data_IF_533479081161
#
_entry.id   IF_533479081161
#
_cell.length_a   1.000
_cell.length_b   1.000
_cell.length_c   1.000
_cell.angle_alpha   90.00
_cell.angle_beta   90.00
_cell.angle_gamma   90.00
#
_symmetry.space_group_name_H-M   'P 1'
#
loop_
_entity.id
_entity.type
_entity.pdbx_description
1 polymer ?
#
# COMPACT_ATOMS: atom_id res chain seq x y z
N UNK A 1 -28.02 9.38 -29.57
CA UNK A 1 -26.85 8.44 -29.66
C UNK A 1 -25.96 9.27 -28.48
N UNK A 2 -26.02 8.78 -27.42
CA UNK A 2 -25.26 9.38 -26.48
C UNK A 2 -23.76 9.68 -26.38
N UNK A 3 -23.40 10.40 -26.57
CA UNK A 3 -21.63 10.12 -26.86
C UNK A 3 -21.07 10.22 -25.28
N UNK A 4 -21.19 9.12 -24.54
CA UNK A 4 -20.35 8.84 -23.42
C UNK A 4 -19.01 9.44 -23.80
N UNK A 5 -19.03 10.93 -22.94
CA UNK A 5 -17.43 11.10 -23.20
C UNK A 5 -16.26 10.00 -22.32
N UNK A 6 -15.73 9.48 -23.04
CA UNK A 6 -14.36 9.15 -22.23
C UNK A 6 -14.17 9.42 -21.17
N UNK A 7 -13.27 8.57 -20.14
CA UNK A 7 -13.04 8.87 -18.98
C UNK A 7 -11.38 10.27 -19.48
N UNK A 8 -12.13 11.05 -18.94
CA UNK A 8 -11.02 12.17 -18.93
C UNK A 8 -10.08 12.53 -17.98
N UNK A 9 -8.72 11.88 -17.78
CA UNK A 9 -8.11 11.82 -16.47
C UNK A 9 -7.49 13.34 -16.33
N UNK A 10 -7.70 13.70 -15.26
CA UNK A 10 -6.80 15.37 -14.84
C UNK A 10 -5.72 14.33 -13.89
N UNK A 11 -4.56 14.75 -14.19
CA UNK A 11 -3.38 14.08 -13.88
C UNK A 11 -3.10 15.19 -12.71
N UNK A 12 -3.58 14.63 -11.21
CA UNK A 12 -2.23 16.23 -10.06
C UNK A 12 -1.35 15.37 -9.98
N UNK A 13 0.22 15.39 -10.48
CA UNK A 13 1.29 15.33 -9.51
C UNK A 13 1.38 14.81 -8.53
N UNK A 14 1.55 13.47 -7.62
CA UNK A 14 1.56 13.46 -5.98
C UNK A 14 3.14 13.93 -5.38
N UNK A 15 3.65 14.77 -6.57
CA UNK A 15 5.01 15.23 -6.07
C UNK A 15 5.17 16.44 -6.06
N UNK A 16 4.02 17.43 -6.03
CA UNK A 16 3.32 18.73 -5.52
C UNK A 16 3.44 18.73 -3.84
N UNK A 17 3.64 20.03 -3.68
CA UNK A 17 3.20 20.36 -2.05
C UNK A 17 1.93 20.04 -1.97
N UNK A 18 1.79 19.23 -0.63
CA UNK A 18 0.33 19.43 -0.52
C UNK A 18 -0.75 20.12 -0.39
N UNK A 19 -0.42 21.46 -0.55
CA UNK A 19 -1.71 22.66 -0.39
C UNK A 19 -1.56 23.38 -1.77
N UNK A 20 -0.94 22.75 -2.69
CA UNK A 20 -1.08 22.74 -4.04
C UNK A 20 -1.80 21.67 -4.96
N UNK A 21 -1.72 20.58 -4.36
CA UNK A 21 -2.39 19.35 -4.61
C UNK A 21 -3.97 19.69 -3.98
N UNK A 22 -4.26 20.37 -2.73
CA UNK A 22 -5.34 20.91 -2.19
C UNK A 22 -6.08 21.84 -3.20
N UNK A 23 -5.32 22.85 -3.32
CA UNK A 23 -6.51 23.85 -4.34
C UNK A 23 -6.63 23.72 -5.67
N UNK A 24 -5.47 22.35 -6.13
CA UNK A 24 -6.15 21.99 -7.84
C UNK A 24 -7.28 21.26 -7.57
N UNK A 25 -7.25 20.37 -6.45
CA UNK A 25 -8.44 19.64 -6.32
C UNK A 25 -10.23 20.18 -5.95
N UNK A 26 -9.60 21.13 -5.29
CA UNK A 26 -10.66 22.24 -4.70
C UNK A 26 -11.37 23.26 -6.49
N UNK A 27 -10.25 23.29 -7.26
CA UNK A 27 -10.86 23.64 -8.23
C UNK A 27 -11.68 22.62 -9.41
N UNK A 28 -10.76 21.57 -9.44
CA UNK A 28 -11.48 20.26 -10.10
C UNK A 28 -12.75 19.72 -9.77
N UNK A 29 -12.90 19.76 -8.38
CA UNK A 29 -14.35 18.93 -8.29
C UNK A 29 -14.53 17.65 -8.30
N UNK A 30 -13.45 16.99 -8.45
CA UNK A 30 -13.64 15.63 -9.57
C UNK A 30 -14.60 14.58 -8.60
N UNK A 31 -15.24 14.32 -9.70
CA UNK A 31 -16.56 12.67 -9.25
C UNK A 31 -15.50 11.33 -8.80
N UNK A 32 -14.73 11.46 -8.95
CA UNK A 32 -14.07 10.07 -9.12
C UNK A 32 -12.33 10.78 -8.78
N UNK A 33 -12.01 10.41 -7.13
CA UNK A 33 -10.37 10.47 -6.59
C UNK A 33 -10.13 9.35 -6.88
N UNK A 34 -8.67 9.16 -7.67
CA UNK A 34 -7.63 8.22 -7.91
C UNK A 34 -6.33 9.00 -7.17
N UNK A 35 -6.02 7.49 -6.27
CA UNK A 35 -4.42 8.25 -5.99
C UNK A 35 -3.56 6.90 -5.03
N UNK A 36 -2.62 7.01 -4.61
CA UNK A 36 -1.66 6.34 -3.46
C UNK A 36 -2.30 6.68 -2.46
N UNK A 37 -2.15 4.96 -1.64
CA UNK A 37 -2.56 4.67 -0.53
C UNK A 37 -2.51 5.91 0.52
N UNK A 38 -0.86 6.41 0.74
CA UNK A 38 -0.57 7.64 1.52
C UNK A 38 -1.12 8.11 1.73
N UNK A 39 -1.30 8.69 -0.30
CA UNK A 39 -1.76 10.04 -0.65
C UNK A 39 -3.29 10.60 -0.12
N UNK A 40 -4.10 9.58 -0.42
CA UNK A 40 -5.83 9.47 0.17
C UNK A 40 -5.48 9.79 1.22
N UNK A 41 -5.04 9.05 2.42
CA UNK A 41 -4.58 9.74 4.31
C UNK A 41 -4.49 10.81 3.90
N UNK A 42 -3.12 11.66 3.31
CA UNK A 42 -2.97 13.16 3.64
C UNK A 42 -4.13 13.90 3.36
N UNK A 43 -4.78 13.40 1.78
CA UNK A 43 -5.99 14.00 1.49
C UNK A 43 -7.24 13.91 2.66
N UNK A 44 -7.44 13.02 3.02
CA UNK A 44 -8.39 13.05 3.96
C UNK A 44 -8.53 13.73 5.15
N UNK A 45 -7.22 14.09 5.96
CA UNK A 45 -6.00 14.86 6.78
C UNK A 45 -6.72 16.10 6.61
N UNK A 46 -6.31 16.46 5.17
CA UNK A 46 -6.92 18.05 4.89
C UNK A 46 -8.62 18.01 4.77
N UNK A 47 -9.25 17.23 4.17
CA UNK A 47 -10.66 17.18 4.14
C UNK A 47 -11.31 17.61 5.78
N UNK A 48 -10.67 16.88 6.41
CA UNK A 48 -11.27 16.44 7.98
C UNK A 48 -10.55 17.90 8.44
N UNK A 49 -9.68 18.79 8.07
CA UNK A 49 -9.00 19.80 8.69
C UNK A 49 -9.86 21.09 7.74
N UNK A 50 -11.16 20.68 6.62
CA UNK A 50 -11.62 21.62 6.43
C UNK A 50 -11.01 22.62 4.84
N UNK A 51 -9.54 21.86 4.92
CA UNK A 51 -9.05 22.47 3.59
C UNK A 51 -9.24 21.95 2.37
N UNK A 52 -9.49 20.62 1.98
CA UNK A 52 -9.88 20.32 0.79
C UNK A 52 -11.59 19.75 0.62
N UNK A 53 -12.00 20.84 0.03
CA UNK A 53 -13.55 20.78 0.08
C UNK A 53 -14.30 20.44 -1.47
N UNK A 54 -13.78 18.95 -1.78
CA UNK A 54 -14.00 17.87 -2.13
C UNK A 54 -15.36 17.21 -2.18
N UNK A 55 -16.23 16.42 -3.36
CA UNK A 55 -17.32 15.33 -2.56
C UNK A 55 -17.22 14.47 -3.74
N UNK A 56 -16.07 14.03 -4.02
CA UNK A 56 -16.28 12.64 -4.98
C UNK A 56 -17.35 11.57 -4.89
N UNK A 57 -17.77 10.70 -5.83
CA UNK A 57 -18.67 9.89 -5.50
C UNK A 57 -18.14 8.60 -5.35
N UNK A 58 -17.09 8.29 -5.22
CA UNK A 58 -16.16 6.92 -5.56
C UNK A 58 -14.68 7.53 -5.15
N UNK A 59 -13.59 6.85 -4.31
CA UNK A 59 -12.25 6.80 -4.14
C UNK A 59 -11.60 5.46 -4.44
N UNK A 60 -10.36 5.62 -5.27
CA UNK A 60 -10.18 4.49 -5.55
C UNK A 60 -8.74 4.71 -4.94
N UNK A 61 -8.20 3.76 -4.32
CA UNK A 61 -6.54 3.16 -3.94
C UNK A 61 -6.07 2.77 -5.63
N UNK A 62 -4.20 2.75 -5.39
CA UNK A 62 -3.29 1.63 -6.20
C UNK A 62 -2.53 2.01 -5.93
N UNK A 63 -1.78 1.32 -6.36
CA UNK A 63 -0.35 1.79 -6.12
C UNK A 63 0.82 1.22 -4.94
N UNK A 64 -0.25 1.11 -3.81
CA UNK A 64 0.23 0.53 -2.23
C UNK A 64 -0.44 -0.06 -1.70
N UNK A 65 0.34 -0.66 -1.00
CA UNK A 65 -0.83 -1.69 -0.28
C UNK A 65 -2.05 -0.90 0.94
N UNK A 66 -3.33 -0.85 0.60
CA UNK A 66 -4.67 -0.38 1.08
C UNK A 66 -4.71 -0.94 2.12
N UNK A 67 -4.39 -0.42 3.60
CA UNK A 67 -4.20 -0.66 4.91
C UNK A 67 -5.83 -0.60 5.67
N UNK A 68 -6.41 -1.71 6.32
CA UNK A 68 -8.08 -0.94 6.56
C UNK A 68 -8.01 -0.03 7.74
N UNK A 69 -7.09 1.04 8.20
CA UNK A 69 -6.94 1.69 8.98
C UNK A 69 -7.08 3.11 7.63
N UNK A 70 -6.01 2.71 6.70
CA UNK A 70 -6.41 3.98 5.90
C UNK A 70 -7.37 3.68 5.03
N UNK A 71 -7.81 2.95 4.89
CA UNK A 71 -9.54 2.39 4.55
C UNK A 71 -10.67 3.53 4.58
N UNK A 72 -10.48 3.01 6.34
CA UNK A 72 -11.09 3.83 6.96
C UNK A 72 -11.03 5.30 7.53
N UNK A 73 -10.28 5.72 7.56
CA UNK A 73 -9.32 7.18 7.53
C UNK A 73 -10.24 7.68 6.08
N UNK A 74 -10.07 7.46 5.04
CA UNK A 74 -10.43 7.94 3.76
C UNK A 74 -11.80 7.87 3.68
N UNK A 75 -12.28 6.43 4.31
CA UNK A 75 -13.74 6.73 4.06
C UNK A 75 -14.43 7.42 4.66
N UNK A 76 -14.16 7.73 5.93
CA UNK A 76 -14.68 8.85 7.17
C UNK A 76 -14.42 10.49 6.24
N UNK A 77 -13.27 10.58 5.51
CA UNK A 77 -13.38 12.05 5.78
C UNK A 77 -14.67 12.36 4.42
N UNK A 78 -14.38 11.47 3.68
CA UNK A 78 -15.10 11.49 2.09
C UNK A 78 -16.72 10.99 2.11
N UNK A 79 -16.81 9.83 3.32
CA UNK A 79 -18.46 9.54 3.02
C UNK A 79 -18.43 8.62 1.93
N UNK A 80 -17.79 8.16 1.24
CA UNK A 80 -17.83 6.90 -0.02
C UNK A 80 -16.95 6.09 -0.07
N UNK A 81 -17.60 5.01 -0.34
CA UNK A 81 -16.81 3.80 -0.39
C UNK A 81 -15.65 3.58 -1.19
N UNK A 82 -14.48 2.78 -0.52
CA UNK A 82 -13.63 3.03 -1.28
C UNK A 82 -12.93 1.87 -1.64
N UNK A 83 -12.58 1.86 -3.24
CA UNK A 83 -11.97 0.68 -4.06
C UNK A 83 -10.29 0.34 -4.16
N UNK A 84 -10.15 -0.71 -3.90
CA UNK A 84 -8.76 -0.76 -3.82
C UNK A 84 -7.62 -1.80 -5.45
N UNK A 85 -7.05 -1.17 -5.54
CA UNK A 85 -6.81 -1.33 -7.52
C UNK A 85 -5.26 -2.37 -7.01
N UNK A 86 -5.10 -3.15 -7.57
CA UNK A 86 -3.78 -4.19 -7.71
C UNK A 86 -3.55 -4.27 -9.68
N UNK A 87 -2.34 -3.66 -9.60
CA UNK A 87 -1.50 -3.50 -11.16
C UNK A 87 -0.46 -3.41 -10.86
N UNK A 88 0.20 -4.39 -11.79
CA UNK A 88 1.93 -4.85 -12.25
C UNK A 88 1.69 -3.95 -13.78
N UNK A 89 3.10 -3.45 -13.85
CA UNK A 89 3.73 -3.21 -15.29
C UNK A 89 3.42 -4.26 -16.62
N UNK A 90 3.81 -5.72 -16.04
CA UNK A 90 3.72 -6.99 -16.00
C UNK A 90 2.43 -7.24 -16.70
N UNK A 91 1.34 -6.81 -16.54
CA UNK A 91 -0.08 -6.87 -16.80
C UNK A 91 -1.00 -7.64 -15.79
N UNK A 92 -0.56 -8.42 -14.92
CA UNK A 92 -1.33 -8.37 -13.48
C UNK A 92 -2.46 -7.02 -13.28
N UNK A 93 -3.74 -7.47 -12.67
CA UNK A 93 -4.33 -6.17 -12.67
C UNK A 93 -6.07 -6.96 -12.11
N UNK A 94 -6.08 -6.12 -10.98
CA UNK A 94 -7.19 -6.59 -10.06
C UNK A 94 -7.31 -5.84 -9.22
N UNK A 95 -8.69 -6.13 -8.50
CA UNK A 95 -9.58 -4.85 -7.61
C UNK A 95 -10.69 -5.53 -7.13
N UNK A 96 -10.45 -4.72 -5.62
CA UNK A 96 -11.74 -4.79 -4.54
C UNK A 96 -13.20 -4.57 -4.96
N UNK A 97 -14.16 -4.83 -4.44
CA UNK A 97 -15.71 -4.73 -4.61
C UNK A 97 -15.32 -3.27 -3.44
N UNK A 98 -16.41 -2.19 -3.40
CA UNK A 98 -16.37 -1.30 -2.40
C UNK A 98 -16.39 -1.73 -1.11
N UNK A 99 -15.23 -1.30 -0.24
CA UNK A 99 -15.65 -1.17 1.01
C UNK A 99 -14.84 -2.91 1.26
N UNK A 100 -14.13 -3.83 0.29
CA UNK A 100 -13.42 -4.68 0.03
C UNK A 100 -12.38 -4.83 0.41
N UNK A 101 -11.93 -6.12 0.80
CA UNK A 101 -10.26 -6.17 1.08
C UNK A 101 -9.74 -7.32 0.11
N UNK A 102 -10.44 -8.18 -0.53
CA UNK A 102 -10.50 -9.17 -1.62
C UNK A 102 -10.16 -8.82 -2.73
N UNK A 103 -9.00 -8.99 -3.77
CA UNK A 103 -8.71 -8.34 -4.84
C UNK A 103 -9.57 -9.57 -5.62
N UNK A 104 -10.18 -9.48 -6.93
CA UNK A 104 -10.57 -10.62 -7.96
C UNK A 104 -9.57 -10.02 -8.94
N UNK A 105 -8.77 -10.62 -9.49
CA UNK A 105 -7.75 -10.74 -10.37
C UNK A 105 -8.32 -11.04 -11.97
N UNK A 106 -8.25 -10.33 -13.11
CA UNK A 106 -8.49 -10.27 -14.45
C UNK A 106 -7.13 -11.89 -14.75
N UNK A 107 -7.63 -12.68 -14.57
CA UNK A 107 -6.85 -13.96 -14.69
C UNK A 107 -7.42 -14.68 -15.96
N UNK A 108 -8.10 -13.92 -16.79
CA UNK A 108 -8.44 -14.41 -18.54
C UNK A 108 -7.53 -13.80 -19.09
N UNK A 109 -6.35 -12.44 -18.39
CA UNK A 109 -5.41 -12.02 -18.89
C UNK A 109 -3.65 -12.52 -19.07
N UNK A 110 -3.88 -13.11 -17.60
CA UNK A 110 -2.68 -13.84 -17.20
C UNK A 110 -2.96 -15.10 -16.20
N UNK A 111 -1.91 -15.86 -16.36
CA UNK A 111 -1.82 -16.96 -15.64
C UNK A 111 -1.10 -16.68 -14.79
N UNK A 112 -1.95 -17.05 -13.21
CA UNK A 112 -1.49 -16.40 -11.73
C UNK A 112 -0.67 -17.69 -10.87
N UNK A 113 0.25 -18.04 -11.04
CA UNK A 113 0.76 -19.02 -9.61
C UNK A 113 1.06 -18.27 -8.23
N UNK A 114 0.35 -18.74 -7.46
CA UNK A 114 0.72 -18.12 -6.15
C UNK A 114 1.75 -19.50 -5.52
N UNK A 115 2.98 -18.95 -5.23
CA UNK A 115 4.15 -19.63 -4.96
C UNK A 115 5.02 -19.52 -3.64
N UNK A 116 5.57 -20.38 -3.31
CA UNK A 116 6.62 -20.43 -2.18
C UNK A 116 8.06 -19.77 -2.78
N UNK A 117 8.98 -20.01 -1.92
CA UNK A 117 10.38 -19.14 -1.62
C UNK A 117 11.05 -20.40 -2.97
N UNK A 118 10.89 -21.67 -3.23
CA UNK A 118 11.38 -22.83 -4.13
C UNK A 118 9.89 -22.62 -5.63
N UNK A 119 9.10 -21.94 -6.12
CA UNK A 119 8.61 -21.49 -6.71
C UNK A 119 7.71 -22.70 -6.60
N UNK A 120 6.95 -23.43 -5.66
CA UNK A 120 5.68 -24.35 -5.41
C UNK A 120 4.62 -23.94 -5.32
N UNK A 121 3.52 -24.07 -6.19
CA UNK A 121 2.34 -23.58 -5.35
C UNK A 121 2.19 -24.30 -3.86
N UNK A 122 1.41 -23.10 -3.48
CA UNK A 122 1.27 -22.63 -2.25
C UNK A 122 -0.53 -23.35 -1.54
N UNK A 123 -1.04 -23.93 -0.56
CA UNK A 123 -1.83 -24.41 -0.43
C UNK A 123 -3.05 -23.73 -0.03
N UNK A 124 -4.35 -23.53 -0.28
CA UNK A 124 -5.32 -22.56 -0.57
C UNK A 124 -5.65 -22.04 0.84
N UNK A 125 -5.30 -20.79 1.20
CA UNK A 125 -5.47 -19.86 2.73
C UNK A 125 -3.63 -19.56 3.19
N UNK A 126 -2.84 -20.07 2.70
CA UNK A 126 -1.27 -19.97 2.65
C UNK A 126 -1.44 -18.85 1.92
N UNK A 127 -0.19 -18.08 2.95
CA UNK A 127 0.43 -17.01 1.93
C UNK A 127 1.57 -17.68 1.01
N UNK A 128 1.03 -16.50 0.20
CA UNK A 128 2.67 -17.28 -1.47
C UNK A 128 3.80 -16.19 -0.53
N UNK A 129 5.07 -16.76 -1.19
CA UNK A 129 5.90 -15.71 -0.99
C UNK A 129 6.27 -15.08 -2.41
N UNK A 130 5.78 -15.23 -2.90
CA UNK A 130 5.77 -14.18 -4.43
C UNK A 130 4.49 -15.11 -5.64
N UNK A 131 4.23 -13.95 -6.96
CA UNK A 131 3.25 -14.53 -7.66
C UNK A 131 4.63 -14.65 -9.18
N UNK A 132 4.35 -15.57 -9.75
CA UNK A 132 4.62 -15.87 -11.00
C UNK A 132 3.44 -15.47 -11.95
N UNK A 133 3.75 -14.46 -13.06
CA UNK A 133 2.79 -14.15 -13.78
C UNK A 133 2.87 -14.42 -15.39
N UNK A 134 2.19 -15.14 -15.84
CA UNK A 134 2.66 -15.18 -17.56
C UNK A 134 1.39 -14.34 -17.99
N UNK A 135 1.61 -13.40 -19.02
CA UNK A 135 1.40 -12.44 -19.77
C UNK A 135 0.53 -13.03 -20.88
N UNK A 136 -0.72 -13.37 -21.21
CA UNK A 136 -1.01 -13.71 -22.37
C UNK A 136 -1.64 -12.66 -23.43
N UNK A 137 -1.76 -11.42 -23.40
CA UNK A 137 -1.77 -10.47 -24.00
C UNK A 137 -0.80 -9.58 -24.36
N UNK A 138 0.11 -9.20 -23.95
CA UNK A 138 1.64 -8.31 -24.22
C UNK A 138 2.31 -9.46 -25.32
N UNK A 139 2.22 -9.11 -26.61
CA UNK A 139 2.95 -9.97 -27.89
C UNK A 139 4.40 -9.52 -28.17
N UNK A 140 4.31 -7.76 -27.67
CA UNK A 140 5.68 -7.20 -27.74
C UNK A 140 6.83 -7.86 -27.04
N UNK A 141 6.39 -8.36 -25.35
CA UNK A 141 7.24 -8.51 -24.56
C UNK A 141 7.05 -9.42 -23.43
N UNK A 142 6.60 -10.71 -24.15
CA UNK A 142 6.42 -11.95 -23.87
C UNK A 142 7.11 -12.25 -21.94
N UNK A 143 6.21 -11.87 -21.20
CA UNK A 143 6.70 -12.57 -19.87
C UNK A 143 6.06 -13.71 -19.69
N UNK A 144 7.09 -15.16 -19.15
CA UNK A 144 6.62 -15.86 -18.97
C UNK A 144 6.46 -16.70 -17.33
N UNK A 145 5.96 -16.82 -16.28
CA UNK A 145 6.41 -17.14 -15.33
C UNK A 145 7.36 -15.98 -14.36
N UNK A 146 7.21 -15.05 -14.52
CA UNK A 146 7.84 -13.79 -14.27
C UNK A 146 7.46 -13.32 -13.01
N UNK A 147 8.74 -13.07 -12.45
CA UNK A 147 8.61 -13.26 -11.03
C UNK A 147 8.24 -11.60 -10.23
N UNK A 148 6.61 -11.41 -9.55
CA UNK A 148 6.66 -10.43 -8.71
C UNK A 148 6.69 -10.47 -7.44
N UNK A 149 7.28 -9.47 -6.71
CA UNK A 149 7.37 -9.76 -5.42
C UNK A 149 6.38 -9.54 -4.36
N UNK A 150 4.78 -9.56 -4.83
CA UNK A 150 3.96 -9.43 -4.08
C UNK A 150 3.24 -10.57 -3.91
N UNK A 151 3.15 -10.59 -2.22
CA UNK A 151 2.34 -11.53 -1.48
C UNK A 151 1.12 -11.80 -1.38
N UNK A 152 0.33 -13.11 -1.57
CA UNK A 152 -0.95 -12.73 -1.54
C UNK A 152 -1.70 -14.21 -0.68
N UNK A 153 -2.60 -14.02 -0.02
CA UNK A 153 -3.40 -15.45 0.31
C UNK A 153 -4.69 -15.12 -0.62
N UNK A 154 -4.55 -16.56 -1.32
CA UNK A 154 -5.94 -16.86 -2.32
C UNK A 154 -6.86 -17.11 -0.81
N UNK A 155 -8.12 -16.55 -1.40
CA UNK A 155 -9.44 -16.96 -0.58
C UNK A 155 -10.01 -17.90 -1.76
N UNK A 156 -11.13 -18.13 -1.14
CA UNK A 156 -12.00 -19.01 -1.92
C UNK A 156 -12.56 -18.80 -3.09
N UNK A 157 -12.13 -18.97 -4.49
CA UNK A 157 -12.80 -18.77 -5.69
C UNK A 157 -13.89 -17.80 -5.85
N UNK A 158 -14.23 -16.92 -6.64
CA UNK A 158 -15.22 -16.69 -6.65
C UNK A 158 -16.37 -17.57 -7.59
N UNK A 159 -17.73 -17.82 -6.53
CA UNK A 159 -18.25 -18.73 -7.01
C UNK A 159 -19.15 -18.28 -8.46
N UNK A 160 -19.15 -17.03 -8.85
CA UNK A 160 -19.98 -16.58 -10.42
C UNK A 160 -19.23 -16.34 -11.17
N UNK A 161 -18.00 -16.64 -11.26
CA UNK A 161 -17.12 -16.11 -12.44
C UNK A 161 -16.04 -17.42 -12.80
N UNK A 162 -15.47 -17.56 -11.21
CA UNK A 162 -14.02 -18.83 -11.15
C UNK A 162 -12.98 -17.70 -11.50
N UNK A 163 -12.56 -16.47 -11.16
CA UNK A 163 -11.56 -15.78 -11.29
C UNK A 163 -10.71 -15.29 -9.72
N UNK A 164 -9.41 -15.94 -9.78
CA UNK A 164 -8.45 -15.93 -8.58
C UNK A 164 -9.13 -14.74 -7.37
N UNK A 165 -9.29 -14.86 -6.31
CA UNK A 165 -9.47 -13.81 -5.94
C UNK A 165 -8.74 -13.99 -4.33
N UNK A 166 -8.04 -13.44 -4.17
CA UNK A 166 -6.49 -12.79 -2.85
C UNK A 166 -6.67 -11.77 -2.45
N UNK A 167 -6.33 -11.79 -1.20
CA UNK A 167 -6.32 -10.39 -0.09
C UNK A 167 -4.60 -10.69 -0.31
N UNK A 168 -3.75 -9.19 -0.62
CA UNK A 168 -2.70 -8.71 -0.60
C UNK A 168 -2.18 -9.14 0.99
N UNK A 169 -1.06 -10.00 0.92
CA UNK A 169 -0.16 -10.01 2.51
C UNK A 169 0.88 -9.15 2.31
N UNK A 170 1.45 -8.60 1.45
CA UNK A 170 2.68 -7.58 1.75
C UNK A 170 3.31 -7.85 0.39
N UNK A 171 4.07 -6.96 0.51
CA UNK A 171 6.04 -7.08 -0.81
C UNK A 171 7.01 -8.39 0.21
N UNK A 172 7.68 -9.09 -0.37
CA UNK A 172 8.94 -9.73 0.26
C UNK A 172 10.02 -8.83 -0.23
N UNK A 173 10.17 -8.30 -0.54
CA UNK A 173 10.96 -7.17 -0.77
C UNK A 173 10.97 -5.97 0.09
N UNK A 174 9.89 -6.10 0.98
CA UNK A 174 9.59 -4.50 2.27
C UNK A 174 10.42 -5.66 3.23
N UNK A 175 10.35 -7.15 3.64
CA UNK A 175 10.83 -7.59 5.06
C UNK A 175 12.49 -7.24 5.16
N UNK A 176 12.58 -7.28 6.62
CA UNK A 176 13.61 -6.65 6.92
C UNK A 176 14.41 -8.13 7.50
N UNK A 177 15.34 -8.71 6.91
CA UNK A 177 16.34 -9.15 6.80
C UNK A 177 17.35 -9.08 7.82
N UNK A 178 17.63 -9.84 9.36
CA UNK A 178 18.43 -9.97 10.22
C UNK A 178 19.61 -11.34 10.44
N UNK A 179 20.77 -11.30 10.63
CA UNK A 179 21.32 -12.39 11.13
C UNK A 179 20.33 -13.93 11.60
N UNK A 180 19.65 -13.47 12.60
CA UNK A 180 19.06 -14.94 13.37
C UNK A 180 17.44 -14.68 13.02
N UNK A 181 16.46 -13.76 12.17
CA UNK A 181 15.63 -13.51 12.01
C UNK A 181 14.74 -12.86 11.03
N UNK A 182 14.17 -13.34 9.98
CA UNK A 182 13.30 -12.14 8.83
C UNK A 182 11.96 -11.64 9.87
N UNK A 183 11.57 -10.00 9.94
CA UNK A 183 10.82 -9.36 10.71
C UNK A 183 9.94 -8.83 9.18
N UNK A 184 8.82 -9.04 9.36
CA UNK A 184 8.09 -8.96 8.30
C UNK A 184 7.28 -7.85 8.81
N UNK A 185 6.99 -6.81 7.72
CA UNK A 185 6.63 -5.10 7.88
C UNK A 185 5.29 -4.88 8.71
N UNK A 186 4.75 -6.16 8.75
CA UNK A 186 3.08 -5.98 9.09
C UNK A 186 3.29 -5.61 11.02
N UNK A 187 4.75 -6.73 11.48
CA UNK A 187 4.73 -6.45 12.97
C UNK A 187 5.36 -5.05 13.32
N UNK A 188 5.52 -4.00 12.55
CA UNK A 188 6.17 -2.72 12.79
C UNK A 188 4.70 -1.94 12.34
N UNK A 189 4.08 -1.98 11.16
CA UNK A 189 3.63 -1.55 10.43
C UNK A 189 1.91 -1.60 11.56
N UNK A 190 1.87 -2.46 12.00
CA UNK A 190 0.51 -2.52 13.04
C UNK A 190 0.50 -1.78 14.14
N UNK A 191 2.22 -1.40 15.02
CA UNK A 191 2.17 -0.25 15.81
C UNK A 191 2.08 0.99 15.32
N UNK A 192 2.43 1.10 14.25
CA UNK A 192 2.10 2.65 13.63
C UNK A 192 1.03 3.09 13.20
N UNK A 193 0.41 2.58 12.58
CA UNK A 193 -0.96 2.42 12.49
C UNK A 193 -1.71 2.70 13.31
N UNK A 194 -1.46 2.04 14.67
CA UNK A 194 -2.46 1.93 16.01
C UNK A 194 -2.13 3.26 16.81
N UNK A 195 -1.28 3.96 16.09
CA UNK A 195 -0.50 5.27 16.95
C UNK A 195 -1.46 6.92 16.02
N UNK A 196 -2.55 7.30 16.55
CA UNK A 196 -3.36 8.06 16.24
C UNK A 196 -2.09 9.97 15.37
N UNK A 197 -1.34 9.81 16.38
CA UNK A 197 -0.47 10.97 16.01
C UNK A 197 0.70 10.96 14.83
N UNK A 198 0.52 9.59 14.74
CA UNK A 198 1.64 9.24 13.29
C UNK A 198 0.79 9.55 11.81
N UNK A 199 0.98 10.59 11.13
CA UNK A 199 0.19 10.47 10.04
C UNK A 199 1.05 10.02 8.30
N UNK A 200 2.35 10.04 8.68
CA UNK A 200 2.78 9.64 7.37
C UNK A 200 4.45 8.96 8.00
N UNK A 201 4.76 7.94 7.68
CA UNK A 201 5.66 7.22 8.29
C UNK A 201 7.00 6.26 6.97
N UNK A 202 8.06 6.17 7.69
CA UNK A 202 9.20 5.48 6.73
C UNK A 202 10.08 4.71 7.85
N UNK A 203 10.41 3.75 7.62
CA UNK A 203 11.28 2.57 8.10
C UNK A 203 12.55 2.33 7.16
N UNK A 204 13.51 2.59 8.24
CA UNK A 204 15.02 1.99 7.85
C UNK A 204 15.55 0.99 8.77
N UNK A 205 15.85 0.04 8.12
CA UNK A 205 16.64 -1.08 8.79
C UNK A 205 17.95 -0.62 9.02
N UNK A 206 18.41 -0.99 10.63
CA UNK A 206 19.84 -0.73 10.86
C UNK A 206 20.15 -2.10 11.01
N UNK A 207 21.53 -2.34 11.58
CA UNK A 207 22.40 -3.60 11.62
C UNK A 207 21.65 -4.71 12.84
N UNK A 208 21.00 -3.64 13.39
CA UNK A 208 20.69 -4.12 15.09
C UNK A 208 18.54 -3.98 15.28
N UNK A 209 17.95 -3.29 14.49
CA UNK A 209 17.08 -2.77 14.58
C UNK A 209 16.43 -1.66 13.36
N UNK A 210 15.68 -0.86 14.07
CA UNK A 210 15.31 -0.21 13.05
C UNK A 210 15.19 1.71 13.83
N UNK A 211 15.46 2.36 12.48
CA UNK A 211 15.31 3.98 12.80
C UNK A 211 13.60 4.02 11.83
N UNK A 212 13.03 4.65 12.51
CA UNK A 212 11.90 5.31 12.23
C UNK A 212 11.44 6.88 12.29
N UNK A 213 10.80 7.54 11.18
CA UNK A 213 10.62 8.39 10.38
C UNK A 213 9.07 8.63 10.35
N UNK A 214 9.08 9.66 11.50
CA UNK A 214 7.16 9.83 11.47
C UNK A 214 6.71 10.99 11.21
N UNK A 215 6.10 11.34 10.65
CA UNK A 215 5.02 13.02 10.30
C UNK A 215 3.66 12.94 11.37
N UNK A 216 3.95 13.63 11.71
CA UNK A 216 2.83 14.11 13.35
C UNK A 216 2.15 15.41 12.61
N UNK A 217 0.61 14.84 13.41
CA UNK A 217 -0.34 16.44 13.36
C UNK A 217 -0.27 17.53 14.35
N UNK A 218 0.33 17.12 14.87
CA UNK A 218 0.41 18.23 16.06
C UNK A 218 2.04 18.16 16.31
N UNK A 219 2.29 18.76 17.52
CA UNK A 219 3.33 18.79 18.44
C UNK A 219 3.16 17.58 19.01
N UNK A 220 2.54 16.87 18.97
CA UNK A 220 1.98 15.88 20.18
C UNK A 220 3.59 14.89 20.26
N UNK A 221 3.78 14.35 21.52
CA UNK A 221 5.02 14.07 21.81
C UNK A 221 4.93 12.36 21.17
N UNK A 222 5.80 11.82 21.10
CA UNK A 222 5.29 10.46 20.04
C UNK A 222 5.78 9.72 21.63
N UNK A 223 5.65 9.87 22.43
CA UNK A 223 6.28 9.07 24.18
C UNK A 223 5.55 7.72 24.05
N UNK A 224 6.37 6.84 24.26
CA UNK A 224 6.53 5.27 24.52
C UNK A 224 6.36 4.31 22.65
N UNK A 225 6.20 5.28 21.57
CA UNK A 225 6.12 4.95 20.41
C UNK A 225 7.43 3.14 20.21
N UNK A 226 8.78 4.45 20.73
CA UNK A 226 9.84 3.74 20.20
C UNK A 226 10.05 2.24 21.18
N UNK A 227 9.26 1.83 22.49
CA UNK A 227 9.24 1.01 23.34
C UNK A 227 7.83 -0.06 22.99
N UNK A 228 7.16 0.46 22.07
CA UNK A 228 6.15 -0.44 21.51
C UNK A 228 6.19 -1.03 20.28
N UNK A 229 7.47 -0.09 19.79
CA UNK A 229 8.11 -0.89 18.31
C UNK A 229 8.33 -1.85 18.72
N UNK A 230 9.85 -1.49 20.05
CA UNK A 230 10.60 -2.72 20.46
C UNK A 230 9.86 -3.79 20.91
N UNK A 231 9.01 -3.98 21.68
CA UNK A 231 8.23 -4.97 21.75
C UNK A 231 7.19 -5.59 21.08
N UNK A 232 6.66 -4.85 19.73
CA UNK A 232 6.52 -5.69 18.99
C UNK A 232 7.46 -6.01 17.86
N UNK A 233 8.97 -5.79 18.07
CA UNK A 233 10.09 -6.47 17.16
C UNK A 233 10.71 -7.46 18.41
N UNK A 234 10.67 -8.00 19.63
CA UNK A 234 11.00 -8.44 20.57
C UNK A 234 9.75 -10.12 20.36
N UNK A 235 8.56 -9.62 20.30
CA UNK A 235 8.14 -10.65 19.96
C UNK A 235 7.65 -11.33 18.05
N UNK A 236 8.17 -10.43 17.55
CA UNK A 236 8.41 -10.86 15.99
C UNK A 236 9.83 -11.61 16.15
N UNK A 237 10.70 -11.82 17.00
CA UNK A 237 11.58 -12.83 17.15
C UNK A 237 13.30 -12.18 17.55
N UNK A 238 13.13 -10.51 16.67
CA UNK A 238 14.03 -9.63 17.30
C UNK A 238 14.78 -9.05 18.12
N UNK A 239 15.15 -9.66 19.23
CA UNK A 239 14.97 -9.97 20.88
C UNK A 239 15.47 -8.60 21.43
N UNK A 240 16.69 -7.96 20.59
CA UNK A 240 17.96 -7.08 21.49
C UNK A 240 17.58 -5.58 20.23
N UNK A 241 16.56 -5.16 19.85
CA UNK A 241 16.31 -4.27 18.70
C UNK A 241 16.68 -3.37 19.51
N UNK A 242 17.16 -2.06 18.60
CA UNK A 242 17.66 -0.79 18.77
C UNK A 242 16.73 -0.29 18.00
N UNK A 243 16.07 1.08 18.70
CA UNK A 243 14.93 1.42 17.86
C UNK A 243 14.82 2.68 18.38
N UNK A 244 14.98 3.20 17.26
CA UNK A 244 14.91 5.21 17.01
C UNK A 244 13.92 5.43 16.81
N UNK A 245 13.09 7.06 16.78
CA UNK A 245 12.08 7.24 16.16
C UNK A 245 12.61 8.84 16.29
N UNK A 246 12.31 9.11 15.16
CA UNK A 246 12.84 10.54 14.64
C UNK A 246 11.38 11.23 14.26
N UNK A 247 10.67 12.41 14.93
CA UNK A 247 10.12 13.62 13.99
C UNK A 247 10.43 14.11 12.76
N UNK A 248 9.95 14.38 11.79
CA UNK A 248 9.99 15.08 11.07
C UNK A 248 8.74 15.35 9.99
N UNK A 249 9.74 16.76 9.54
CA UNK A 249 8.03 18.07 8.67
C UNK A 249 7.71 17.19 7.82
N UNK A 250 8.62 16.41 6.93
CA UNK A 250 8.29 15.66 5.75
C UNK A 250 8.97 14.89 5.35
N UNK A 251 8.27 13.89 4.48
CA UNK A 251 9.43 12.32 3.88
C UNK A 251 9.40 12.43 2.40
N UNK A 252 10.97 12.55 2.24
CA UNK A 252 11.39 12.17 0.92
C UNK A 252 10.62 11.24 -0.03
N UNK A 253 9.73 11.69 -0.83
CA UNK A 253 9.51 10.94 -2.16
C UNK A 253 10.12 10.64 -3.03
N UNK A 254 9.71 9.79 -4.05
CA UNK A 254 10.64 8.80 -4.76
C UNK A 254 10.28 10.32 -6.33
N UNK A 255 11.16 10.93 -6.31
CA UNK A 255 10.94 12.40 -7.09
C UNK A 255 10.44 12.16 -8.89
N UNK A 256 9.93 10.44 -9.22
CA UNK A 256 9.55 10.46 -10.61
C UNK A 256 8.74 9.69 -10.58
N UNK A 257 8.52 9.21 -9.12
CA UNK A 257 7.23 8.35 -8.91
C UNK A 257 6.02 8.71 -8.05
N UNK A 258 6.54 9.59 -7.01
CA UNK A 258 5.67 10.57 -5.65
C UNK A 258 5.71 8.92 -5.12
N UNK A 259 5.99 8.00 -4.94
CA UNK A 259 5.66 6.85 -4.11
C UNK A 259 6.53 7.39 -3.11
N UNK A 260 6.13 6.78 -1.59
CA UNK A 260 6.84 6.45 -0.72
C UNK A 260 7.07 5.14 -0.48
N UNK A 261 8.32 4.67 -0.31
CA UNK A 261 8.82 3.54 0.11
C UNK A 261 8.85 3.21 1.81
N UNK A 262 8.15 2.44 2.10
CA UNK A 262 7.48 2.76 3.48
C UNK A 262 8.59 2.04 4.45
N UNK A 263 8.83 0.89 4.46
CA UNK A 263 9.80 0.14 4.66
C UNK A 263 11.57 0.03 3.73
N UNK A 264 12.58 0.32 4.06
CA UNK A 264 13.65 0.47 3.28
C UNK A 264 14.93 -0.39 4.12
N UNK A 265 14.94 -1.83 3.53
CA UNK A 265 15.93 -2.71 4.26
C UNK A 265 17.50 -2.17 4.34
N UNK A 266 17.89 -2.84 4.53
CA UNK A 266 19.86 -2.71 4.30
C UNK A 266 20.11 -3.29 2.97
N UNK A 267 20.76 -2.12 2.68
CA UNK A 267 21.35 -3.16 1.08
C UNK A 267 22.44 -4.04 1.54
N UNK A 268 22.41 -5.30 0.62
CA UNK A 268 23.37 -6.12 1.29
C UNK A 268 24.91 -4.88 0.68
N UNK A 269 25.56 -5.38 0.75
CA UNK A 269 27.22 -4.74 0.65
C UNK A 269 27.75 -5.37 0.19
#
# INVERSE_FOLDING_TARGET
MVRIRPFDPHLVPATLPLGEIVGRLNVLQPPMLSGYASMLVRLAAEARAGRLQITPAQVSSTSETLLPEMRSAVRAAFGVPVVDGFGSTEGLVGRTGPDDDVLVFSTDMCIVELVDAHNQPVARGAASAKVLVTNLYNLTQPLIRYELTDAFVQQPDAAEHGYLQARVHGRSDDVLHYDTVDVHPIVIRSVLVRTPEVVDYQVRQTRCGINVFAVTADECRLSGLADRLRQALFDGGLREADVTVHRVDRLDRHPVSGKLRSFVPLTAA
#
